data_IF_459133815846
#
_entry.id   IF_459133815846
#
_cell.length_a   1.000
_cell.length_b   1.000
_cell.length_c   1.000
_cell.angle_alpha   90.00
_cell.angle_beta   90.00
_cell.angle_gamma   90.00
#
_symmetry.space_group_name_H-M   'P 1'
#
loop_
_entity.id
_entity.type
_entity.pdbx_description
1 polymer ?
#
# COMPACT_ATOMS: atom_id res chain seq x y z
N UNK A 1 -45.29 -14.36 -1.02
CA UNK A 1 -44.52 -14.59 -2.62
C UNK A 1 -42.83 -13.86 -1.26
N UNK A 2 -41.87 -14.61 -0.44
CA UNK A 2 -40.99 -13.99 -0.09
C UNK A 2 -39.99 -13.54 -0.81
N UNK A 3 -39.66 -11.78 -0.51
CA UNK A 3 -38.93 -11.25 -1.44
C UNK A 3 -37.15 -12.02 -0.86
N UNK A 4 -36.76 -12.40 -1.78
CA UNK A 4 -35.13 -12.97 -1.95
C UNK A 4 -34.34 -11.70 -2.02
N UNK A 5 -34.07 -11.44 -0.10
CA UNK A 5 -32.71 -10.19 0.24
C UNK A 5 -31.66 -10.39 -0.71
N UNK A 6 -31.33 -9.69 -2.06
CA UNK A 6 -29.95 -9.64 -2.50
C UNK A 6 -29.00 -9.79 -1.56
N UNK A 7 -28.00 -10.42 -1.13
CA UNK A 7 -27.30 -10.98 -0.04
C UNK A 7 -25.99 -9.70 -1.09
N UNK A 8 -25.64 -8.50 -0.47
CA UNK A 8 -24.85 -7.35 -1.46
C UNK A 8 -23.57 -8.04 -0.40
N UNK A 9 -22.38 -9.01 -1.03
CA UNK A 9 -21.42 -9.79 -0.54
C UNK A 9 -20.55 -8.49 -0.11
N UNK A 10 -19.86 -8.38 1.08
CA UNK A 10 -18.99 -7.46 1.29
C UNK A 10 -17.97 -7.31 0.52
N UNK A 11 -17.37 -6.30 0.47
CA UNK A 11 -16.11 -6.24 -0.30
C UNK A 11 -14.48 -6.97 0.21
N UNK A 12 -14.31 -7.87 -0.52
CA UNK A 12 -13.50 -9.03 -0.11
C UNK A 12 -11.47 -8.42 0.29
N UNK A 13 -11.82 -7.91 1.49
CA UNK A 13 -10.57 -7.69 2.16
C UNK A 13 -10.80 -7.47 3.46
N UNK A 14 -10.97 -8.58 4.12
CA UNK A 14 -11.01 -8.70 5.54
C UNK A 14 -10.21 -9.70 5.92
N UNK A 15 -8.88 -9.95 5.16
CA UNK A 15 -7.90 -10.46 5.47
C UNK A 15 -6.43 -9.65 6.04
N UNK A 16 -6.47 -8.35 5.59
CA UNK A 16 -4.55 -7.50 5.42
C UNK A 16 -4.98 -6.81 5.88
N UNK A 17 -4.64 -6.28 6.91
CA UNK A 17 -4.66 -4.79 7.04
C UNK A 17 -3.66 -3.76 6.25
N UNK A 18 -4.17 -2.26 6.82
CA UNK A 18 -3.73 -1.19 5.87
C UNK A 18 -2.70 -1.49 5.54
N UNK A 19 -2.75 -0.94 3.89
CA UNK A 19 -1.36 -1.03 3.19
C UNK A 19 -1.21 -0.27 2.40
N UNK A 20 0.05 0.33 2.34
CA UNK A 20 0.19 1.68 1.19
C UNK A 20 1.74 1.39 0.61
N UNK A 21 1.52 2.17 -0.75
CA UNK A 21 2.31 2.67 -1.41
C UNK A 21 3.25 3.86 -1.35
N UNK A 22 4.62 4.10 -1.36
CA UNK A 22 5.37 5.33 -1.17
C UNK A 22 6.24 5.25 -2.29
N UNK A 23 6.10 6.65 -2.69
CA UNK A 23 7.44 7.38 -3.33
C UNK A 23 8.94 7.30 -2.53
N UNK A 24 10.03 6.67 -2.54
CA UNK A 24 11.27 6.87 -2.08
C UNK A 24 12.47 7.77 -2.17
N UNK A 25 11.75 8.83 -3.18
CA UNK A 25 12.12 10.07 -3.04
C UNK A 25 11.57 11.28 -1.96
N UNK A 26 10.06 11.47 -2.51
CA UNK A 26 9.14 12.71 -1.49
C UNK A 26 8.65 11.93 -0.42
N UNK A 27 8.68 10.60 -0.53
CA UNK A 27 7.97 9.97 0.69
C UNK A 27 6.45 10.41 0.45
N UNK A 28 5.86 10.77 -0.36
CA UNK A 28 4.28 10.66 -0.25
C UNK A 28 3.96 9.02 -0.12
N UNK A 29 2.88 9.26 -0.06
CA UNK A 29 1.65 7.67 0.64
C UNK A 29 0.23 7.43 -0.05
N UNK A 30 0.19 6.88 -0.84
CA UNK A 30 -1.08 6.47 -1.16
C UNK A 30 -1.46 5.02 -1.12
N UNK A 31 -2.82 4.70 -0.05
CA UNK A 31 -3.63 3.61 -0.25
C UNK A 31 -3.13 2.67 -1.21
N UNK A 32 -2.67 1.31 -0.79
CA UNK A 32 -2.47 0.32 -1.76
C UNK A 32 -3.61 0.03 -2.43
N UNK A 33 -4.88 0.42 -1.93
CA UNK A 33 -6.05 0.03 -2.68
C UNK A 33 -6.30 0.39 -4.08
N UNK A 34 -5.56 1.67 -4.41
CA UNK A 34 -5.60 2.73 -5.28
C UNK A 34 -5.13 1.73 -6.88
N UNK A 35 -5.11 2.33 -7.78
CA UNK A 35 -4.28 2.03 -8.65
C UNK A 35 -3.25 2.50 -9.36
N UNK A 36 -2.76 3.47 -8.21
CA UNK A 36 -1.73 4.43 -8.49
C UNK A 36 -0.43 3.78 -8.30
N UNK A 37 0.42 3.97 -9.38
CA UNK A 37 1.77 3.02 -9.71
C UNK A 37 2.81 3.84 -9.45
N UNK A 38 2.82 5.18 -9.71
CA UNK A 38 4.34 5.87 -9.83
C UNK A 38 3.65 7.42 -9.26
N UNK A 39 4.58 8.06 -8.64
CA UNK A 39 4.16 9.27 -7.74
C UNK A 39 3.85 10.41 -8.54
N UNK A 40 2.35 11.16 -8.61
CA UNK A 40 2.67 12.47 -9.25
C UNK A 40 4.21 13.45 -9.17
N UNK A 41 4.01 13.83 -8.50
CA UNK A 41 5.32 14.80 -7.70
C UNK A 41 6.84 14.51 -8.63
N UNK A 42 7.42 13.43 -8.87
CA UNK A 42 8.61 12.96 -9.34
C UNK A 42 8.93 12.11 -10.73
N UNK A 43 7.50 11.31 -10.40
CA UNK A 43 7.36 10.15 -11.57
C UNK A 43 7.75 9.02 -11.35
N UNK A 44 8.64 8.82 -10.05
CA UNK A 44 9.05 7.33 -9.47
C UNK A 44 8.01 6.74 -9.08
N UNK A 45 8.57 5.03 -9.19
CA UNK A 45 7.77 4.08 -9.11
C UNK A 45 7.36 3.76 -8.05
N UNK A 46 6.33 3.75 -7.15
CA UNK A 46 5.85 4.01 -5.84
C UNK A 46 5.98 2.22 -5.04
N UNK A 47 6.74 2.05 -3.97
CA UNK A 47 7.04 1.09 -3.49
C UNK A 47 5.88 0.19 -2.74
N UNK A 48 5.32 -0.45 -3.09
CA UNK A 48 4.18 -1.02 -2.08
C UNK A 48 4.56 -1.89 -1.45
N UNK A 49 6.18 -2.84 -1.48
CA UNK A 49 7.15 -3.90 -0.43
C UNK A 49 7.70 -2.97 -0.18
N UNK A 50 9.25 -3.62 0.51
CA UNK A 50 10.08 -3.28 1.02
C UNK A 50 11.29 -4.17 -0.44
N UNK A 51 12.22 -3.43 -0.77
CA UNK A 51 12.96 -3.84 -2.15
C UNK A 51 13.85 -5.27 -1.37
N UNK A 52 14.08 -4.58 -0.05
CA UNK A 52 15.23 -5.78 0.51
C UNK A 52 14.77 -6.97 0.64
N UNK A 53 13.30 -7.24 1.45
CA UNK A 53 13.26 -8.44 2.20
C UNK A 53 11.80 -8.92 1.48
N UNK A 54 10.88 -7.71 1.13
CA UNK A 54 10.03 -7.94 0.15
C UNK A 54 8.39 -7.62 1.31
N UNK A 55 8.80 -7.33 2.78
CA UNK A 55 7.72 -7.30 3.44
C UNK A 55 6.98 -6.01 3.52
N UNK A 56 5.67 -6.09 3.37
CA UNK A 56 4.65 -5.18 2.74
C UNK A 56 4.72 -3.87 4.00
N UNK A 57 4.21 -2.86 2.93
CA UNK A 57 4.50 -1.13 3.99
C UNK A 57 2.32 -1.35 4.22
N UNK A 58 2.70 -0.96 5.66
CA UNK A 58 1.90 -1.10 6.22
C UNK A 58 1.04 0.36 6.90
N UNK A 59 2.36 1.00 7.20
CA UNK A 59 2.19 2.85 7.46
C UNK A 59 2.37 3.78 6.42
N UNK A 60 1.50 4.69 6.21
CA UNK A 60 2.15 5.74 5.20
C UNK A 60 3.49 6.39 5.50
N UNK A 61 3.84 6.64 6.63
CA UNK A 61 4.79 7.50 7.59
C UNK A 61 6.21 6.76 7.42
N UNK A 62 6.08 5.52 7.08
CA UNK A 62 7.37 4.49 7.32
C UNK A 62 8.55 5.14 6.42
N UNK A 63 9.41 5.14 6.88
CA UNK A 63 10.80 5.61 6.75
C UNK A 63 11.81 4.50 6.33
N UNK A 64 11.68 3.19 7.31
CA UNK A 64 12.20 1.91 7.26
C UNK A 64 10.99 0.77 7.55
N UNK A 65 11.90 0.17 6.93
CA UNK A 65 11.02 -1.26 6.87
C UNK A 65 11.35 -1.98 8.25
N UNK A 66 9.34 -2.21 8.50
CA UNK A 66 9.19 -3.34 10.10
C UNK A 66 9.39 -4.49 10.11
N UNK A 67 10.35 -5.21 8.56
CA UNK A 67 10.86 -6.89 8.49
C UNK A 67 12.49 -6.56 8.94
N UNK A 68 12.95 -5.51 8.24
CA UNK A 68 14.48 -6.06 7.86
C UNK A 68 15.26 -4.68 8.69
N UNK A 69 14.82 -3.45 8.49
CA UNK A 69 15.02 -2.29 8.89
C UNK A 69 15.64 -1.50 7.90
N UNK A 70 15.98 -1.71 6.68
CA UNK A 70 16.54 -1.16 5.67
C UNK A 70 15.68 0.00 4.62
N UNK A 71 16.09 1.02 4.74
CA UNK A 71 15.57 2.52 4.44
C UNK A 71 14.90 2.26 3.24
N UNK A 72 13.81 2.79 3.26
CA UNK A 72 12.93 3.68 1.65
C UNK A 72 13.38 4.41 0.95
N UNK A 73 14.28 5.43 1.57
CA UNK A 73 14.90 6.33 0.97
C UNK A 73 15.61 6.05 -0.33
N UNK A 74 15.56 6.67 -1.24
CA UNK A 74 16.59 6.27 -2.76
C UNK A 74 17.08 7.50 -2.87
N UNK A 75 18.18 7.81 -3.47
CA UNK A 75 19.02 8.87 -3.66
C UNK A 75 18.62 9.64 -5.16
#
# INVERSE_FOLDING_TARGET
MPRLIRRVSPPEDSGRGPYYRLCPRCFRAVPGSTAERYCINDGTRLLDRCPCCGTRITSPYSRYCSGCGHPYAQA
#
